data_IF_853462770680
#
_entry.id   IF_853462770680
#
_cell.length_a   1.000
_cell.length_b   1.000
_cell.length_c   1.000
_cell.angle_alpha   90.00
_cell.angle_beta   90.00
_cell.angle_gamma   90.00
#
_symmetry.space_group_name_H-M   'P 1'
#
loop_
_entity.id
_entity.type
_entity.pdbx_description
1 polymer ?
#
# COMPACT_ATOMS: atom_id res chain seq x y z
N UNK A 1 -30.00 -40.75 -43.39
CA UNK A 1 -29.57 -39.47 -43.29
C UNK A 1 -28.60 -39.30 -42.07
N UNK A 2 -27.20 -39.73 -42.24
CA UNK A 2 -26.82 -38.92 -41.14
C UNK A 2 -26.49 -37.64 -40.95
N UNK A 3 -26.46 -36.90 -39.80
CA UNK A 3 -26.26 -35.83 -39.70
C UNK A 3 -25.14 -35.04 -38.85
N UNK A 4 -23.76 -34.61 -39.48
CA UNK A 4 -22.57 -34.73 -39.10
C UNK A 4 -22.74 -32.98 -38.23
N UNK A 5 -23.37 -33.10 -36.94
CA UNK A 5 -22.56 -31.86 -36.66
C UNK A 5 -21.29 -31.39 -36.04
N UNK A 6 -20.92 -30.22 -36.80
CA UNK A 6 -19.78 -30.01 -36.79
C UNK A 6 -19.25 -28.58 -35.38
N UNK A 7 -18.62 -29.26 -34.51
CA UNK A 7 -18.79 -28.82 -33.23
C UNK A 7 -17.50 -27.48 -33.36
N UNK A 8 -17.29 -26.50 -33.54
CA UNK A 8 -16.57 -25.44 -33.72
C UNK A 8 -15.78 -24.94 -32.00
N UNK A 9 -15.02 -25.79 -32.36
CA UNK A 9 -13.97 -25.16 -30.83
C UNK A 9 -13.49 -24.14 -30.95
N UNK A 10 -14.17 -23.03 -29.96
CA UNK A 10 -13.54 -21.63 -29.73
C UNK A 10 -12.21 -21.75 -28.43
N UNK A 11 -11.19 -21.75 -29.11
CA UNK A 11 -10.23 -21.46 -28.70
C UNK A 11 -10.18 -19.79 -27.99
N UNK A 12 -10.38 -19.49 -26.89
CA UNK A 12 -10.51 -18.06 -26.06
C UNK A 12 -8.97 -18.48 -26.09
N UNK A 13 -7.96 -17.46 -26.17
CA UNK A 13 -6.62 -17.03 -26.40
C UNK A 13 -6.48 -15.98 -25.08
N UNK A 14 -6.09 -16.47 -23.82
CA UNK A 14 -5.93 -15.37 -22.77
C UNK A 14 -4.12 -15.30 -22.88
N UNK A 15 -4.38 -13.70 -23.25
CA UNK A 15 -3.22 -13.31 -23.00
C UNK A 15 -2.61 -12.95 -21.55
N UNK A 16 -1.61 -13.51 -20.73
CA UNK A 16 -0.75 -13.31 -19.97
C UNK A 16 -0.55 -12.14 -19.71
N UNK A 17 -1.20 -11.15 -19.22
CA UNK A 17 -0.82 -9.93 -18.53
C UNK A 17 0.18 -10.41 -17.17
N UNK A 18 1.36 -9.70 -17.82
CA UNK A 18 2.73 -9.66 -16.66
C UNK A 18 1.96 -9.12 -15.45
N UNK A 19 1.62 -9.54 -14.00
CA UNK A 19 1.74 -9.04 -13.01
C UNK A 19 3.05 -8.26 -12.64
N UNK A 20 3.11 -7.12 -12.32
CA UNK A 20 3.93 -5.83 -12.05
C UNK A 20 3.67 -5.97 -10.77
N UNK A 21 4.29 -6.50 -9.90
CA UNK A 21 4.37 -6.69 -8.09
C UNK A 21 4.80 -5.43 -7.61
N UNK A 22 4.60 -4.71 -6.88
CA UNK A 22 5.53 -3.94 -6.25
C UNK A 22 5.90 -4.18 -4.92
N UNK A 23 7.78 -4.35 -5.53
CA UNK A 23 8.40 -4.96 -4.11
C UNK A 23 8.48 -4.10 -2.87
N UNK A 24 7.36 -4.00 -2.36
CA UNK A 24 7.51 -3.06 -0.62
C UNK A 24 8.47 -4.36 0.35
N UNK A 25 8.56 -5.11 0.21
CA UNK A 25 9.64 -6.30 1.01
C UNK A 25 10.66 -5.80 0.83
N UNK A 26 11.31 -5.57 -0.34
CA UNK A 26 12.75 -5.25 -0.93
C UNK A 26 12.93 -3.59 -0.62
N UNK A 27 11.90 -2.39 -0.18
CA UNK A 27 12.21 -1.31 0.06
C UNK A 27 12.36 -1.47 1.60
N UNK A 28 11.70 -2.12 2.16
CA UNK A 28 11.75 -2.44 3.66
C UNK A 28 12.97 -3.00 4.57
N UNK A 29 13.32 -3.83 3.65
CA UNK A 29 15.14 -4.39 4.08
C UNK A 29 15.76 -3.74 4.23
N UNK A 30 15.91 -2.13 3.77
CA UNK A 30 17.07 -0.55 4.09
C UNK A 30 16.05 -0.60 5.36
N UNK A 31 17.43 0.61 6.09
CA UNK A 31 17.01 1.16 7.35
C UNK A 31 15.82 2.13 7.24
N UNK A 32 14.96 1.98 8.51
CA UNK A 32 13.61 2.99 8.38
C UNK A 32 14.88 4.59 8.33
N UNK A 33 14.48 5.53 7.37
CA UNK A 33 14.35 6.75 7.25
C UNK A 33 13.80 7.40 8.43
N UNK A 34 12.64 7.43 9.29
CA UNK A 34 12.18 7.77 10.32
C UNK A 34 10.95 7.11 10.92
N UNK A 35 11.18 7.46 12.27
CA UNK A 35 9.60 6.85 13.16
C UNK A 35 9.47 7.62 14.24
N UNK A 36 8.07 7.69 14.14
CA UNK A 36 7.49 8.44 15.59
C UNK A 36 6.26 7.90 16.34
N UNK A 37 5.94 8.01 17.30
CA UNK A 37 4.49 7.33 17.63
C UNK A 37 3.52 8.23 18.47
N UNK A 38 2.52 8.04 18.42
CA UNK A 38 1.69 9.40 18.34
C UNK A 38 0.03 8.15 19.50
N UNK A 39 -0.53 9.15 19.95
CA UNK A 39 -2.01 8.59 20.95
C UNK A 39 -3.16 8.52 19.84
N UNK A 40 -3.06 8.55 18.59
CA UNK A 40 -3.94 8.69 17.48
C UNK A 40 -4.28 7.03 17.14
N UNK A 41 -5.52 7.21 16.90
CA UNK A 41 -6.41 5.70 16.72
C UNK A 41 -5.37 5.22 14.89
N UNK A 42 -5.32 4.27 15.15
CA UNK A 42 -4.51 3.77 13.90
C UNK A 42 -5.33 3.90 12.49
N UNK A 43 -7.09 3.72 12.44
CA UNK A 43 -7.98 4.25 11.80
C UNK A 43 -8.34 5.44 11.56
N UNK A 44 -8.06 6.64 12.49
CA UNK A 44 -7.96 7.83 11.78
C UNK A 44 -6.72 8.56 10.88
N UNK A 45 -5.25 7.48 11.34
CA UNK A 45 -4.22 7.58 10.75
C UNK A 45 -4.56 7.04 9.00
N UNK A 46 -5.11 6.11 9.09
CA UNK A 46 -5.53 5.31 7.86
C UNK A 46 -6.05 6.35 7.37
N UNK A 47 -7.36 6.83 7.81
CA UNK A 47 -7.99 7.50 6.59
C UNK A 47 -7.49 8.82 6.84
N UNK A 48 -6.50 9.73 7.55
CA UNK A 48 -5.83 10.65 7.16
C UNK A 48 -4.96 10.02 5.56
N UNK A 49 -3.97 9.03 5.82
CA UNK A 49 -3.21 8.90 4.55
C UNK A 49 -3.85 8.33 3.38
N UNK A 50 -4.78 7.70 3.13
CA UNK A 50 -5.62 7.56 1.91
C UNK A 50 -6.68 9.07 1.59
N UNK A 51 -6.95 9.81 2.11
CA UNK A 51 -7.62 11.50 2.19
C UNK A 51 -6.13 12.37 1.55
N UNK A 52 -4.65 11.69 1.71
CA UNK A 52 -3.94 12.84 1.32
C UNK A 52 -3.73 12.60 -0.32
N UNK A 53 -4.24 13.71 -1.12
CA UNK A 53 -4.27 14.07 -2.35
C UNK A 53 -2.60 13.80 -2.78
N UNK A 54 -2.92 12.81 -3.26
CA UNK A 54 -1.72 12.68 -4.57
C UNK A 54 -1.62 11.83 -5.50
N UNK A 55 -1.09 12.30 -6.31
CA UNK A 55 -1.61 12.05 -7.92
C UNK A 55 -1.39 10.61 -8.35
N UNK A 56 -0.60 9.56 -7.38
CA UNK A 56 -0.82 8.26 -7.28
C UNK A 56 -1.07 7.94 -5.53
N UNK A 57 -2.44 7.34 -5.75
CA UNK A 57 -2.81 6.62 -4.69
C UNK A 57 -2.42 5.88 -3.71
N UNK A 58 -2.52 5.83 -2.39
CA UNK A 58 -1.38 5.24 -1.93
C UNK A 58 -1.93 3.94 -1.70
N UNK A 59 -1.30 2.88 -1.36
CA UNK A 59 -1.73 1.54 -1.22
C UNK A 59 -2.09 1.30 -0.14
N UNK A 60 -2.83 0.37 0.22
CA UNK A 60 -2.96 0.16 1.88
C UNK A 60 -2.74 -1.47 2.12
N UNK A 61 -2.75 -1.84 2.81
CA UNK A 61 -2.56 -3.45 3.08
C UNK A 61 -2.90 -3.70 4.66
N UNK A 62 -4.19 -4.32 5.20
CA UNK A 62 -4.02 -5.01 6.66
C UNK A 62 -3.26 -6.20 6.49
N UNK A 63 -2.61 -6.72 7.36
CA UNK A 63 -2.11 -8.02 7.52
C UNK A 63 -3.11 -8.99 8.30
N UNK A 64 -3.16 -10.05 7.33
CA UNK A 64 -4.13 -11.12 7.45
C UNK A 64 -4.37 -11.57 8.96
N UNK A 65 -2.93 -11.37 9.56
CA UNK A 65 -2.38 -12.43 11.52
C UNK A 65 -3.06 -11.10 12.34
N UNK A 66 -3.20 -10.02 11.78
CA UNK A 66 -2.88 -8.89 12.66
C UNK A 66 -3.77 -7.29 12.46
N UNK A 67 -5.26 -8.00 11.42
CA UNK A 67 -5.72 -6.55 10.52
C UNK A 67 -6.03 -5.46 11.18
N UNK A 68 -6.14 -5.43 12.64
CA UNK A 68 -6.35 -4.37 13.17
C UNK A 68 -5.72 -3.61 13.63
N UNK A 69 -4.25 -4.14 13.97
CA UNK A 69 -3.43 -3.71 14.72
C UNK A 69 -2.06 -3.09 13.91
N UNK A 70 -1.93 -4.00 12.89
CA UNK A 70 -1.01 -3.53 11.44
C UNK A 70 -1.43 -3.23 10.08
N UNK A 71 -1.10 -2.34 9.51
CA UNK A 71 -0.98 -1.42 8.16
C UNK A 71 0.15 -1.45 7.97
N UNK A 72 -0.14 -1.20 6.53
CA UNK A 72 0.91 -1.04 5.59
C UNK A 72 0.53 0.01 4.54
N UNK A 73 1.48 1.21 4.56
CA UNK A 73 0.41 2.15 3.86
C UNK A 73 2.26 2.22 2.06
N UNK A 74 2.18 2.32 0.66
CA UNK A 74 3.03 2.26 0.25
C UNK A 74 2.46 3.23 -1.11
N UNK A 75 3.49 3.62 -1.90
CA UNK A 75 3.62 4.47 -2.82
C UNK A 75 3.34 3.57 -4.11
N UNK A 76 2.61 4.02 -5.23
CA UNK A 76 2.72 3.13 -6.65
C UNK A 76 3.81 3.87 -7.65
N UNK A 77 4.59 5.15 -7.06
CA UNK A 77 5.35 5.78 -7.95
C UNK A 77 6.79 5.94 -8.13
N UNK A 78 6.66 4.29 -8.50
CA UNK A 78 8.88 4.44 -8.55
C UNK A 78 9.04 3.54 -10.36
N UNK A 79 7.70 4.10 -10.94
CA UNK A 79 8.20 3.40 -12.07
C UNK A 79 7.01 2.60 -12.66
N UNK A 80 7.06 1.62 -13.35
CA UNK A 80 6.63 0.23 -13.75
C UNK A 80 7.03 -0.59 -12.86
N UNK A 81 6.03 -0.81 -11.68
CA UNK A 81 6.16 -2.15 -10.73
C UNK A 81 6.91 -1.53 -9.44
N UNK A 82 7.10 -0.37 -9.55
CA UNK A 82 8.05 -0.07 -8.26
C UNK A 82 7.59 1.00 -7.01
N UNK A 83 7.62 0.43 -6.18
CA UNK A 83 7.23 1.20 -4.89
C UNK A 83 8.48 2.43 -4.41
N UNK A 84 7.89 3.61 -4.26
CA UNK A 84 9.02 4.58 -3.93
C UNK A 84 9.74 5.11 -2.50
N UNK A 85 8.41 5.04 -1.82
CA UNK A 85 8.37 5.13 -0.30
C UNK A 85 7.39 3.98 0.33
N UNK A 86 7.08 3.52 1.79
CA UNK A 86 6.47 2.82 1.94
C UNK A 86 6.62 3.26 4.15
N UNK A 87 5.38 3.02 4.21
CA UNK A 87 5.07 2.74 5.91
C UNK A 87 4.24 1.93 6.48
N UNK A 88 4.61 1.55 7.65
CA UNK A 88 4.03 0.47 8.53
C UNK A 88 3.47 1.36 9.91
N UNK A 89 2.12 1.37 10.13
CA UNK A 89 1.79 1.28 11.08
C UNK A 89 1.63 0.38 12.23
N UNK A 90 1.66 0.24 13.63
CA UNK A 90 1.89 -0.75 14.31
C UNK A 90 1.04 0.05 15.81
N UNK A 91 0.03 -0.69 16.23
CA UNK A 91 -0.67 -0.23 17.60
C UNK A 91 -2.35 0.20 17.06
N UNK A 92 -3.06 -0.07 18.06
CA UNK A 92 -4.61 0.46 18.03
C UNK A 92 -4.40 1.89 18.58
N UNK A 93 -4.66 2.07 19.70
CA UNK A 93 -3.92 4.17 20.14
C UNK A 93 -3.30 4.62 20.43
N UNK A 94 -1.92 3.38 20.28
CA UNK A 94 -0.58 3.97 20.25
C UNK A 94 0.27 3.52 19.18
N UNK A 95 -0.47 4.06 18.49
CA UNK A 95 0.05 3.98 16.94
C UNK A 95 1.87 4.51 16.87
N UNK A 96 2.50 3.41 16.20
CA UNK A 96 3.87 3.63 15.67
C UNK A 96 3.77 3.72 14.26
N UNK A 97 4.26 4.95 13.89
CA UNK A 97 4.20 4.97 12.32
C UNK A 97 6.15 4.52 12.03
N UNK A 98 6.26 3.68 11.47
CA UNK A 98 7.54 3.57 10.40
C UNK A 98 7.79 4.04 9.08
N UNK A 99 8.70 4.48 8.34
CA UNK A 99 8.73 5.01 7.07
C UNK A 99 10.01 4.72 6.41
N UNK A 100 10.05 4.00 5.27
CA UNK A 100 10.94 3.93 4.39
C UNK A 100 10.98 4.29 3.48
N UNK A 101 12.03 5.00 2.22
CA UNK A 101 11.87 5.63 0.83
C UNK A 101 12.03 7.20 0.86
N UNK A 102 11.65 7.80 -0.16
CA UNK A 102 11.47 9.32 -0.37
C UNK A 102 10.89 10.08 0.37
N UNK A 103 12.10 10.86 1.10
CA UNK A 103 11.61 12.15 1.79
C UNK A 103 10.45 12.84 1.39
N UNK A 104 10.30 12.76 0.07
CA UNK A 104 8.94 14.09 -0.74
C UNK A 104 8.23 13.15 -0.54
N UNK A 105 7.63 12.04 -0.19
CA UNK A 105 6.57 11.26 -0.04
C UNK A 105 6.58 11.66 1.43
N UNK A 106 7.20 11.73 2.35
CA UNK A 106 7.08 11.65 3.70
C UNK A 106 6.46 12.82 4.20
N UNK A 107 6.63 14.13 2.99
CA UNK A 107 6.08 15.64 2.96
C UNK A 107 4.56 15.62 2.43
N UNK A 108 4.15 14.50 1.91
CA UNK A 108 2.98 14.55 2.01
C UNK A 108 1.93 13.98 3.10
N UNK A 109 2.39 13.46 3.86
CA UNK A 109 1.87 12.54 4.94
C UNK A 109 2.21 13.36 6.36
N UNK A 110 2.88 14.29 5.71
CA UNK A 110 3.18 15.13 7.28
C UNK A 110 1.94 15.87 7.68
N UNK A 111 0.61 16.15 7.18
CA UNK A 111 -0.38 16.32 7.80
C UNK A 111 -0.68 15.69 8.81
N UNK A 112 -0.59 14.13 8.34
CA UNK A 112 -0.96 12.82 9.40
C UNK A 112 -0.35 12.76 10.21
N UNK A 113 0.77 13.35 10.43
CA UNK A 113 1.72 13.11 11.24
C UNK A 113 1.74 14.38 12.31
N UNK A 114 1.12 15.54 11.67
CA UNK A 114 0.79 16.66 12.55
C UNK A 114 -0.59 16.55 13.23
N UNK A 115 -1.43 15.79 12.82
CA UNK A 115 -2.80 15.32 13.18
C UNK A 115 -2.40 14.28 14.54
N UNK A 116 -1.31 13.21 14.28
CA UNK A 116 -0.76 12.64 15.47
C UNK A 116 -0.36 13.22 16.41
N UNK A 117 -0.02 14.37 16.06
CA UNK A 117 0.50 15.55 17.25
C UNK A 117 -0.72 16.03 17.67
N UNK A 118 -1.72 16.23 17.30
CA UNK A 118 -2.82 17.21 17.77
C UNK A 118 -3.41 16.64 18.72
N UNK A 119 -3.14 17.01 20.26
CA UNK A 119 -3.65 16.88 21.43
C UNK A 119 -5.05 17.19 21.38
#
# INVERSE_FOLDING_TARGET
MRRNYIVAAIVAATIAVPALGADVAGLMKAKPVFSTQTNKNIYDLERCMIEVDAPIMPHVYRQPDRPQRTLFVWDGGGGVGGVSAAAQLDGIENTKMTFWGREKILRRIQPCIELANSG
#
